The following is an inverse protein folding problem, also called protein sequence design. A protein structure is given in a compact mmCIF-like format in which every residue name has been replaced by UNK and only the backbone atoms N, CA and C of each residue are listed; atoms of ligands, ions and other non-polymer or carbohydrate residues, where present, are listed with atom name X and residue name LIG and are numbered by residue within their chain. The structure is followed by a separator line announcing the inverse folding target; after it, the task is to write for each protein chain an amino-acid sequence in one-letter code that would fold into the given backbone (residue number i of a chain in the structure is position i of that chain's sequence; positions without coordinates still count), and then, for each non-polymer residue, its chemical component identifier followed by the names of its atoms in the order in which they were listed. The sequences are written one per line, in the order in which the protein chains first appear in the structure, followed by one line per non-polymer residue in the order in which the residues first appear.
data_IF_089471054265
#
_entry.id   IF_089471054265
#
_cell.length_a   1.000
_cell.length_b   1.000
_cell.length_c   1.000
_cell.angle_alpha   90.00
_cell.angle_beta   90.00
_cell.angle_gamma   90.00
#
_symmetry.space_group_name_H-M   'P 1'
#
loop_
_entity.id
_entity.type
_entity.pdbx_description
1 polymer ?
#
# COMPACT_ATOMS: atom_id res chain seq x y z
N UNK A 1 -13.60 -8.96 9.05
CA UNK A 1 -13.98 -8.02 7.79
C UNK A 1 -14.82 -8.84 7.11
N UNK A 2 -14.83 -10.52 6.64
CA UNK A 2 -15.36 -10.97 6.06
C UNK A 2 -15.90 -12.16 7.27
N UNK A 3 -16.42 -11.85 7.97
CA UNK A 3 -16.73 -12.45 9.27
C UNK A 3 -17.70 -14.04 9.11
N UNK A 4 -18.74 -13.51 7.92
CA UNK A 4 -19.45 -14.81 7.23
C UNK A 4 -18.74 -15.46 6.93
N UNK A 5 -17.39 -15.17 6.42
CA UNK A 5 -17.08 -16.46 5.68
C UNK A 5 -16.24 -17.21 6.81
N UNK A 6 -15.74 -16.89 8.05
CA UNK A 6 -15.75 -17.96 8.76
C UNK A 6 -16.81 -19.62 8.90
N UNK A 7 -17.77 -19.84 8.35
CA UNK A 7 -18.82 -20.94 8.15
C UNK A 7 -19.25 -20.57 6.40
N UNK A 8 -19.33 -19.46 5.49
CA UNK A 8 -19.88 -19.96 4.16
C UNK A 8 -18.56 -19.27 3.12
N UNK A 9 -18.77 -20.03 2.26
CA UNK A 9 -17.22 -19.83 0.89
C UNK A 9 -17.44 -18.60 0.68
N UNK A 10 -18.17 -17.70 1.02
CA UNK A 10 -18.72 -16.55 0.10
C UNK A 10 -18.92 -15.21 0.93
N UNK A 11 -18.74 -14.49 0.91
CA UNK A 11 -19.24 -12.92 1.90
C UNK A 11 -20.36 -12.69 1.66
N UNK A 12 -21.09 -11.58 2.78
CA UNK A 12 -22.08 -10.97 1.59
C UNK A 12 -21.82 -9.95 1.05
N UNK A 13 -22.82 -9.21 0.41
CA UNK A 13 -22.26 -8.08 -0.10
C UNK A 13 -22.21 -6.90 0.45
N UNK A 14 -22.40 -6.51 2.03
CA UNK A 14 -21.84 -5.65 2.66
C UNK A 14 -20.55 -5.86 3.44
N UNK A 15 -20.50 -7.13 3.91
CA UNK A 15 -18.33 -7.60 3.71
C UNK A 15 -17.70 -6.83 2.85
N UNK A 16 -18.29 -6.94 1.62
CA UNK A 16 -17.22 -6.46 0.09
C UNK A 16 -17.01 -4.87 0.36
N UNK A 17 -18.23 -4.46 0.63
CA UNK A 17 -18.49 -3.22 0.62
C UNK A 17 -17.40 -2.38 1.73
N UNK A 18 -17.78 -2.78 3.01
CA UNK A 18 -17.11 -2.46 4.03
C UNK A 18 -15.16 -2.65 3.60
N UNK A 19 -15.00 -3.25 3.35
CA UNK A 19 -13.52 -3.59 2.64
C UNK A 19 -13.08 -2.38 1.54
N UNK A 20 -14.00 -2.58 0.70
CA UNK A 20 -13.54 -1.71 -0.26
C UNK A 20 -13.93 0.06 -0.24
N UNK A 21 -14.68 0.30 0.89
CA UNK A 21 -14.87 1.68 1.61
C UNK A 21 -13.18 2.08 2.12
N UNK A 22 -12.65 0.74 3.02
CA UNK A 22 -11.69 1.36 3.95
C UNK A 22 -10.16 1.26 3.16
N UNK A 23 -10.13 0.97 1.84
CA UNK A 23 -9.35 1.23 0.66
C UNK A 23 -9.54 2.37 0.09
N UNK A 24 -10.70 2.79 -0.21
CA UNK A 24 -11.32 4.35 -0.66
C UNK A 24 -10.89 5.31 0.54
N UNK A 25 -11.16 5.17 1.41
CA UNK A 25 -10.63 6.14 2.48
C UNK A 25 -8.75 5.76 3.36
N UNK A 26 -8.12 5.32 2.04
CA UNK A 26 -6.81 5.17 2.43
C UNK A 26 -6.17 4.31 3.38
N UNK A 27 -6.37 3.10 3.77
CA UNK A 27 -6.07 2.43 4.74
C UNK A 27 -4.88 1.75 3.90
N UNK A 28 -3.87 1.51 4.62
CA UNK A 28 -2.51 1.09 4.22
C UNK A 28 -2.66 -0.71 4.02
N UNK A 29 -3.42 -1.60 5.15
CA UNK A 29 -3.74 -2.60 5.25
C UNK A 29 -5.03 -3.02 6.08
N UNK A 30 -5.51 -4.23 5.44
CA UNK A 30 -6.74 -4.93 5.55
C UNK A 30 -6.42 -6.03 6.44
N UNK A 31 -7.34 -6.54 7.16
CA UNK A 31 -7.10 -7.64 8.44
C UNK A 31 -8.27 -8.25 8.15
N UNK A 32 -7.87 -9.63 8.40
CA UNK A 32 -8.53 -11.05 8.35
C UNK A 32 -7.94 -11.40 9.71
N UNK A 33 -9.21 -11.64 10.87
CA UNK A 33 -9.27 -12.25 12.03
C UNK A 33 -9.44 -13.71 12.46
N UNK A 34 -10.61 -13.98 12.61
CA UNK A 34 -11.29 -15.45 12.53
C UNK A 34 -11.53 -15.79 11.63
N UNK A 35 -11.96 -15.49 10.27
CA UNK A 35 -11.55 -15.64 9.49
C UNK A 35 -10.70 -16.66 8.79
N UNK A 36 -9.28 -16.16 9.02
CA UNK A 36 -8.05 -17.07 8.77
C UNK A 36 -7.18 -17.61 10.20
N UNK A 37 -8.25 -17.65 11.08
CA UNK A 37 -7.35 -18.54 12.64
C UNK A 37 -8.57 -19.58 13.06
N UNK A 38 -9.46 -19.69 12.51
CA UNK A 38 -10.35 -20.14 13.11
C UNK A 38 -11.86 -21.03 11.97
N UNK A 39 -11.27 -19.76 10.70
CA UNK A 39 -12.45 -20.11 9.85
C UNK A 39 -12.73 -21.57 9.31
N UNK A 40 -13.88 -22.25 8.30
CA UNK A 40 -13.74 -23.21 7.71
C UNK A 40 -13.21 -22.61 6.07
N UNK A 41 -13.30 -21.18 5.72
CA UNK A 41 -12.71 -21.68 4.14
C UNK A 41 -11.61 -20.13 4.41
N UNK A 42 -10.38 -20.48 4.65
CA UNK A 42 -9.23 -19.49 5.37
C UNK A 42 -8.58 -18.93 4.08
N UNK A 43 -8.63 -20.16 3.32
CA UNK A 43 -7.84 -19.83 1.80
C UNK A 43 -8.75 -18.68 1.19
N UNK A 44 -9.55 -18.96 0.61
CA UNK A 44 -10.86 -18.62 0.31
C UNK A 44 -11.25 -16.92 0.56
N UNK A 45 -10.93 -17.01 1.85
CA UNK A 45 -11.33 -15.68 2.48
C UNK A 45 -10.40 -14.73 2.32
N UNK A 46 -8.48 -14.99 1.76
CA UNK A 46 -7.78 -14.47 1.74
C UNK A 46 -7.38 -13.73 0.38
N UNK A 47 -8.02 -15.35 -0.81
CA UNK A 47 -7.95 -14.57 -2.13
C UNK A 47 -9.43 -13.71 -2.29
N UNK A 48 -10.52 -13.74 -1.17
CA UNK A 48 -11.40 -13.00 -1.65
C UNK A 48 -11.13 -11.57 -1.52
N UNK A 49 -10.59 -11.18 -0.66
CA UNK A 49 -10.16 -10.14 0.21
C UNK A 49 -9.00 -9.36 -0.27
N UNK A 50 -7.87 -9.82 -1.41
CA UNK A 50 -6.96 -9.89 -2.08
C UNK A 50 -7.56 -9.15 -3.56
N UNK A 51 -8.63 -10.13 -3.91
CA UNK A 51 -9.65 -9.76 -5.14
C UNK A 51 -10.39 -8.59 -4.92
N UNK A 52 -10.68 -8.23 -4.23
CA UNK A 52 -11.34 -6.67 -3.39
C UNK A 52 -10.36 -5.63 -3.90
N UNK A 53 -9.15 -5.99 -3.03
CA UNK A 53 -8.53 -4.94 -3.08
C UNK A 53 -7.84 -4.68 -4.27
N UNK A 54 -7.54 -5.55 -5.25
CA UNK A 54 -6.89 -5.09 -6.54
C UNK A 54 -7.79 -4.82 -7.41
N UNK A 55 -9.23 -5.30 -7.25
CA UNK A 55 -10.41 -4.47 -7.76
C UNK A 55 -10.18 -3.27 -7.71
N UNK A 56 -10.84 -2.52 -6.54
CA UNK A 56 -10.52 -1.17 -5.77
C UNK A 56 -9.53 -0.58 -6.53
N UNK A 57 -8.11 -1.08 -6.21
CA UNK A 57 -7.05 -0.45 -6.38
C UNK A 57 -6.81 0.45 -8.06
N UNK A 58 -7.63 -0.90 -9.15
CA UNK A 58 -7.33 -0.82 -10.24
C UNK A 58 -8.63 0.33 -10.63
N UNK A 59 -9.60 0.77 -9.85
CA UNK A 59 -10.74 1.77 -9.86
C UNK A 59 -10.03 3.08 -9.65
N UNK A 60 -9.03 2.99 -8.69
CA UNK A 60 -8.49 4.06 -8.02
C UNK A 60 -7.49 5.13 -8.76
N UNK A 61 -7.03 3.76 -9.64
CA UNK A 61 -5.94 4.13 -10.81
C UNK A 61 -6.74 5.05 -11.75
N UNK A 62 -7.67 4.15 -12.47
CA UNK A 62 -8.30 4.81 -13.21
C UNK A 62 -9.52 6.46 -12.95
N UNK A 63 -9.21 6.18 -11.96
CA UNK A 63 -10.00 8.00 -11.51
C UNK A 63 -8.63 9.13 -10.80
N UNK A 64 -7.57 8.87 -11.13
CA UNK A 64 -6.28 9.50 -10.93
C UNK A 64 -6.60 9.62 -9.76
N UNK A 65 -6.58 8.86 -8.67
CA UNK A 65 -6.77 8.92 -7.31
C UNK A 65 -5.92 9.95 -6.56
N UNK A 66 -3.97 10.09 -7.03
CA UNK A 66 -3.24 11.04 -6.24
C UNK A 66 -3.46 12.53 -6.38
N UNK A 67 -4.67 12.49 -7.38
CA UNK A 67 -4.98 14.43 -7.18
C UNK A 67 -5.75 14.21 -6.34
N UNK A 68 -6.27 13.83 -5.36
CA UNK A 68 -7.11 14.13 -4.29
C UNK A 68 -6.05 14.34 -2.64
N UNK A 69 -5.35 13.42 -2.44
CA UNK A 69 -4.44 13.74 -1.66
C UNK A 69 -3.60 14.50 -1.38
N UNK A 70 -3.18 15.40 -2.66
CA UNK A 70 -2.40 16.64 -3.05
C UNK A 70 -2.70 18.45 -2.28
N UNK A 71 -4.29 17.98 -2.31
CA UNK A 71 -4.71 19.23 -1.74
C UNK A 71 -5.33 19.73 -0.39
N UNK A 72 -5.03 18.46 0.28
CA UNK A 72 -5.08 19.21 1.98
C UNK A 72 -3.64 19.05 2.31
N UNK A 73 -2.45 18.48 2.04
CA UNK A 73 -1.19 18.25 2.27
C UNK A 73 -0.01 18.91 2.11
N UNK A 74 -0.91 19.94 1.15
CA UNK A 74 0.67 20.78 0.59
C UNK A 74 0.74 21.99 1.75
N UNK A 75 0.18 22.40 2.83
CA UNK A 75 0.90 23.09 3.34
C UNK A 75 2.19 22.98 4.55
N UNK A 76 2.36 22.18 4.42
CA UNK A 76 3.86 21.62 5.42
C UNK A 76 4.97 20.26 4.32
N UNK A 77 5.24 20.72 3.45
CA UNK A 77 6.54 19.53 2.48
C UNK A 77 7.85 20.04 3.20
N UNK A 78 8.08 19.76 4.41
CA UNK A 78 9.89 18.97 4.23
C UNK A 78 10.31 18.58 3.51
N UNK A 79 11.94 19.26 3.14
CA UNK A 79 12.46 18.79 1.67
C UNK A 79 12.17 17.63 1.53
N UNK A 80 12.52 16.51 2.12
CA UNK A 80 11.89 14.91 1.86
C UNK A 80 10.75 14.82 0.96
N UNK A 81 9.51 15.48 1.96
CA UNK A 81 8.16 15.38 1.14
C UNK A 81 8.43 15.83 -0.29
N UNK A 82 8.84 17.34 -0.61
CA UNK A 82 9.03 17.61 -2.40
C UNK A 82 10.35 17.41 -2.94
N UNK A 83 10.69 16.61 -2.35
CA UNK A 83 11.32 15.36 -3.69
C UNK A 83 10.66 13.83 -3.67
N UNK A 84 9.81 13.38 -2.76
CA UNK A 84 9.49 12.75 -3.10
C UNK A 84 7.65 12.88 -4.19
N UNK A 85 7.19 13.62 -3.98
CA UNK A 85 6.27 14.61 -4.39
C UNK A 85 6.46 14.77 -6.05
N UNK A 86 7.92 15.74 -6.36
CA UNK A 86 8.49 15.75 -7.87
C UNK A 86 8.48 14.35 -8.53
N UNK A 87 9.31 13.31 -7.74
CA UNK A 87 9.58 11.97 -8.18
C UNK A 87 8.21 11.35 -8.53
N UNK A 88 7.32 11.41 -7.37
CA UNK A 88 5.98 10.92 -7.71
C UNK A 88 5.56 11.59 -9.25
N UNK A 89 5.66 12.95 -9.46
CA UNK A 89 5.00 13.72 -10.31
C UNK A 89 6.02 13.18 -11.94
N UNK A 90 7.19 12.95 -12.22
CA UNK A 90 7.72 12.73 -12.77
C UNK A 90 7.57 11.10 -13.11
N UNK A 91 7.13 10.43 -12.15
CA UNK A 91 6.78 8.70 -12.48
C UNK A 91 5.33 8.89 -13.29
N UNK A 92 4.56 9.60 -12.99
CA UNK A 92 3.45 9.76 -13.64
C UNK A 92 3.68 9.72 -15.03
N UNK A 93 4.03 11.44 -15.19
CA UNK A 93 4.43 12.18 -16.54
C UNK A 93 4.88 10.90 -17.74
N UNK A 94 6.34 10.35 -17.38
CA UNK A 94 6.79 9.41 -18.15
C UNK A 94 6.30 7.78 -17.98
N UNK A 95 4.97 7.71 -17.55
CA UNK A 95 4.70 6.41 -17.03
C UNK A 95 5.74 5.11 -16.91
N UNK A 96 6.80 5.78 -15.52
CA UNK A 96 7.29 5.03 -14.83
C UNK A 96 6.69 3.74 -14.18
N UNK A 97 6.88 2.58 -14.03
CA UNK A 97 6.31 1.90 -13.29
C UNK A 97 6.97 1.21 -12.36
N UNK A 98 8.41 1.95 -11.81
CA UNK A 98 8.86 1.41 -10.47
C UNK A 98 9.61 2.30 -10.33
N UNK A 99 9.47 2.85 -8.59
CA UNK A 99 10.71 4.17 -8.21
C UNK A 99 11.31 3.03 -7.17
N UNK A 100 12.68 3.12 -6.81
CA UNK A 100 13.34 2.38 -5.60
C UNK A 100 14.00 4.10 -4.90
N UNK A 101 13.79 3.13 -3.45
CA UNK A 101 14.48 3.83 -2.61
C UNK A 101 15.46 3.15 -1.84
N UNK A 102 16.33 3.97 -1.39
CA UNK A 102 17.18 3.30 -0.17
C UNK A 102 16.94 3.71 1.14
N UNK A 103 16.96 3.10 2.10
CA UNK A 103 16.35 4.06 3.03
C UNK A 103 16.62 2.80 4.61
N UNK A 104 17.22 3.59 5.47
CA UNK A 104 17.96 2.90 6.63
C UNK A 104 16.17 3.02 7.66
N UNK A 105 15.82 4.31 7.36
CA UNK A 105 14.95 4.35 8.84
C UNK A 105 13.10 4.14 8.15
N UNK A 106 13.26 3.25 6.68
CA UNK A 106 11.91 3.58 6.03
C UNK A 106 11.31 5.33 6.05
N UNK A 107 11.56 5.88 6.46
CA UNK A 107 11.08 7.11 6.37
C UNK A 107 10.50 7.74 4.99
N UNK A 108 11.84 7.40 4.19
CA UNK A 108 11.40 8.32 2.48
C UNK A 108 10.51 7.36 1.98
N UNK A 109 9.99 6.23 2.38
CA UNK A 109 9.93 5.15 1.44
C UNK A 109 8.39 5.45 1.70
N UNK A 110 7.99 5.59 3.37
CA UNK A 110 6.94 5.66 3.76
C UNK A 110 6.23 7.30 3.14
N UNK A 111 6.84 8.43 3.17
CA UNK A 111 7.21 9.20 2.20
C UNK A 111 6.52 9.72 0.96
N UNK A 112 7.28 8.63 -0.04
CA UNK A 112 6.88 8.26 -0.95
C UNK A 112 5.34 7.30 -1.20
N UNK A 113 5.03 6.66 -0.51
CA UNK A 113 3.55 5.81 -0.51
C UNK A 113 2.60 6.64 0.06
N UNK A 114 2.98 7.77 1.00
CA UNK A 114 1.46 9.07 1.37
C UNK A 114 1.36 9.56 -0.23
N UNK A 115 2.59 9.94 -1.29
CA UNK A 115 1.53 10.48 -2.53
C UNK A 115 0.99 9.40 -3.45
N UNK A 116 0.78 7.95 -3.24
CA UNK A 116 0.18 6.76 -3.48
C UNK A 116 0.82 6.75 -5.06
N UNK A 117 2.08 6.79 -5.51
CA UNK A 117 2.01 6.79 -6.49
C UNK A 117 2.03 5.83 -7.93
N UNK A 118 1.36 5.83 -8.57
CA UNK A 118 1.25 4.73 -9.48
C UNK A 118 2.45 3.75 -9.69
N UNK A 119 3.33 4.29 -9.99
CA UNK A 119 4.88 3.29 -9.54
C UNK A 119 4.83 2.60 -8.56
N UNK A 120 5.51 1.09 -8.63
CA UNK A 120 5.61 0.21 -7.46
C UNK A 120 6.85 0.92 -6.72
N UNK A 121 6.46 0.91 -5.73
CA UNK A 121 7.54 1.41 -4.60
C UNK A 121 8.84 0.07 -4.05
N UNK A 122 10.03 0.19 -4.56
CA UNK A 122 10.71 -1.04 -3.68
C UNK A 122 11.75 -0.11 -2.45
N UNK A 123 11.61 -0.75 -1.27
CA UNK A 123 12.31 0.30 -0.30
C UNK A 123 13.30 -0.88 -0.26
N UNK A 124 14.27 -0.16 -0.15
CA UNK A 124 15.75 -1.12 -0.09
C UNK A 124 16.54 -0.54 1.32
N UNK A 125 16.44 -1.48 2.00
CA UNK A 125 16.59 -1.44 3.65
C UNK A 125 17.96 -2.61 4.07
N UNK A 126 19.06 -2.60 4.97
CA UNK A 126 19.84 -3.02 5.41
C UNK A 126 19.10 -3.77 6.95
N UNK A 127 18.23 -3.11 7.72
CA UNK A 127 17.23 -3.33 8.67
C UNK A 127 16.03 -4.46 8.51
N UNK A 128 15.95 -5.74 8.94
CA UNK A 128 14.95 -6.76 8.85
C UNK A 128 13.50 -6.08 9.27
N UNK A 129 13.99 -5.35 10.29
CA UNK A 129 12.59 -4.17 11.49
C UNK A 129 12.34 -3.78 10.50
N UNK A 130 13.02 -2.75 9.59
CA UNK A 130 12.30 -1.74 8.43
C UNK A 130 11.77 -2.26 7.81
N UNK A 131 12.32 -3.75 7.02
CA UNK A 131 11.37 -4.39 5.83
C UNK A 131 10.43 -5.02 6.57
N UNK A 132 10.26 -5.54 7.62
CA UNK A 132 8.62 -6.00 8.42
C UNK A 132 7.93 -4.74 8.47
N UNK A 133 8.40 -3.84 8.94
CA UNK A 133 7.31 -2.40 9.42
C UNK A 133 7.10 -2.20 7.97
N UNK A 134 8.01 -1.65 6.90
CA UNK A 134 7.33 -1.56 5.47
C UNK A 134 6.19 -2.50 4.73
N UNK A 135 6.42 -3.56 5.01
CA UNK A 135 5.89 -4.76 4.46
C UNK A 135 4.25 -4.29 5.11
N UNK A 136 3.55 -3.46 5.80
CA UNK A 136 2.74 -2.92 6.20
C UNK A 136 1.79 -2.00 5.22
N UNK A 137 2.81 -1.13 4.66
CA UNK A 137 2.62 -0.05 3.98
C UNK A 137 1.86 0.23 2.90
N UNK A 138 1.30 0.45 2.21
CA UNK A 138 0.78 0.39 0.65
C UNK A 138 1.61 0.98 -0.18
N UNK A 139 1.58 -0.10 -1.03
CA UNK A 139 2.37 0.11 -2.79
C UNK A 139 3.98 -0.13 -2.22
N UNK A 140 4.11 -0.32 -1.24
CA UNK A 140 5.55 -0.67 -0.58
C UNK A 140 5.83 -1.98 -0.38
N UNK A 141 7.14 -2.74 -1.42
CA UNK A 141 7.84 -4.22 -1.16
C UNK A 141 9.01 -3.47 -0.91
N UNK A 142 9.46 -3.93 0.42
CA UNK A 142 10.86 -4.25 0.90
C UNK A 142 11.77 -5.23 0.28
N UNK A 143 12.79 -4.73 0.12
CA UNK A 143 14.24 -5.77 -0.21
C UNK A 143 15.00 -5.09 0.92
N UNK A 144 15.34 -6.53 1.75
CA UNK A 144 16.84 -6.76 2.49
C UNK A 144 17.78 -7.01 1.86
N UNK A 145 18.60 -5.32 1.96
CA UNK A 145 20.14 -5.74 1.22
C UNK A 145 21.00 -5.49 1.95
N UNK A 146 21.89 -5.77 1.64
CA UNK A 146 23.60 -5.63 2.68
C UNK A 146 23.84 -3.66 2.71
N UNK A 147 24.40 -3.58 3.81
CA UNK A 147 24.35 -2.55 4.33
C UNK A 147 25.16 -1.42 3.34
N UNK A 148 25.41 -0.59 2.34
CA UNK A 148 26.33 -0.14 1.47
C UNK A 148 27.40 1.02 2.19
N UNK A 149 28.52 0.48 2.09
CA UNK A 149 29.54 1.88 3.20
C UNK A 149 29.77 2.94 1.64
N UNK A 150 29.85 3.89 1.99
CA UNK A 150 30.13 5.11 0.91
C UNK A 150 31.60 4.82 0.58
N UNK A 151 32.76 4.37 -0.59
CA UNK A 151 33.84 4.42 -0.53
C UNK A 151 34.33 6.16 -0.66
#
# INVERSE_FOLDING_TARGET
MLDTMIYNPTPTRAEVNDIANAIYDGADAVMLSGETAVGEYPVESVQIMADIAQSVEKDLDRQNFNRYILNESMHYLDGRGSICHAAMTISNDLFINTIVIMTESGVTAMKMAQHRPRARIFALSPDPNVCHQLALIWGITPLLVNSVTST
#
